data_IF_479976625882
#
_entry.id   IF_479976625882
#
_cell.length_a   1.000
_cell.length_b   1.000
_cell.length_c   1.000
_cell.angle_alpha   90.00
_cell.angle_beta   90.00
_cell.angle_gamma   90.00
#
_symmetry.space_group_name_H-M   'P 1'
#
loop_
_entity.id
_entity.type
_entity.pdbx_description
1 polymer ?
#
# COMPACT_ATOMS: atom_id res chain seq x y z
N UNK A 1 3.91 -7.99 3.42
CA UNK A 1 2.66 -7.03 3.62
C UNK A 1 1.80 -7.75 3.31
N UNK A 2 0.52 -7.61 4.03
CA UNK A 2 -0.37 -8.71 3.84
C UNK A 2 -1.55 -7.57 2.77
N UNK A 3 -2.81 -8.80 1.53
CA UNK A 3 -3.89 -8.00 1.33
C UNK A 3 -4.75 -7.45 2.51
N UNK A 4 -4.58 -7.73 3.94
CA UNK A 4 -5.97 -7.14 5.01
C UNK A 4 -5.11 -5.89 5.11
N UNK A 5 -6.21 -4.71 5.78
CA UNK A 5 -6.03 -3.36 6.16
C UNK A 5 -5.67 -3.55 7.56
N UNK A 6 -4.77 -3.14 7.64
CA UNK A 6 -3.81 -3.58 9.33
C UNK A 6 -3.89 -2.21 10.07
N UNK A 7 -4.40 -2.10 10.80
CA UNK A 7 -4.72 -1.02 12.05
C UNK A 7 -3.14 0.11 12.28
N UNK A 8 -4.10 1.57 11.95
CA UNK A 8 -2.54 2.75 11.84
C UNK A 8 -1.62 2.23 12.78
N UNK A 9 -1.91 2.16 14.01
CA UNK A 9 -1.09 1.90 15.31
C UNK A 9 -0.21 0.94 15.33
N UNK A 10 -0.55 -0.22 14.51
CA UNK A 10 0.19 -1.19 14.15
C UNK A 10 0.92 -0.68 12.77
N UNK A 11 0.96 0.05 12.02
CA UNK A 11 1.73 0.30 10.95
C UNK A 11 2.94 1.19 11.44
N UNK A 12 2.80 1.81 12.64
CA UNK A 12 3.16 3.33 13.21
C UNK A 12 4.35 2.44 14.26
N UNK A 13 4.06 1.39 15.25
CA UNK A 13 4.86 0.79 15.49
C UNK A 13 6.06 0.32 14.60
N UNK A 14 5.56 -0.20 13.12
CA UNK A 14 6.64 -0.74 12.56
C UNK A 14 7.81 0.23 12.34
N UNK A 15 6.96 1.36 11.40
CA UNK A 15 7.80 2.62 10.96
C UNK A 15 8.67 2.84 12.23
N UNK A 16 8.29 3.27 13.64
CA UNK A 16 8.89 3.45 14.82
C UNK A 16 10.55 2.34 14.89
N UNK A 17 10.31 1.16 14.62
CA UNK A 17 10.87 0.10 14.39
C UNK A 17 12.01 0.40 13.73
N UNK A 18 12.02 0.79 12.35
CA UNK A 18 12.26 1.21 11.23
C UNK A 18 12.96 2.19 11.17
N UNK A 19 12.39 3.17 11.78
CA UNK A 19 13.37 4.70 12.30
C UNK A 19 14.40 4.92 13.47
N UNK A 20 14.26 3.46 14.42
CA UNK A 20 15.03 3.27 15.28
C UNK A 20 15.99 2.66 14.43
N UNK A 21 16.38 1.69 13.96
CA UNK A 21 17.00 0.73 13.12
C UNK A 21 18.10 1.86 12.51
N UNK A 22 17.38 2.79 11.73
CA UNK A 22 18.10 3.53 10.91
C UNK A 22 18.76 4.78 11.20
N UNK A 23 18.22 5.03 12.29
CA UNK A 23 18.75 6.25 12.87
C UNK A 23 19.62 6.39 15.05
N UNK A 24 19.14 5.21 15.38
CA UNK A 24 19.49 5.06 16.78
C UNK A 24 20.23 3.78 16.79
N UNK A 25 20.18 2.82 16.05
CA UNK A 25 20.21 1.51 15.96
C UNK A 25 19.45 0.65 17.15
N UNK A 26 20.47 0.69 18.40
CA UNK A 26 19.98 -0.73 19.24
C UNK A 26 19.33 0.87 20.44
N UNK A 27 19.78 1.93 20.93
CA UNK A 27 19.82 3.03 21.60
C UNK A 27 18.47 3.27 21.39
N UNK A 28 17.36 3.97 22.52
CA UNK A 28 16.39 4.61 22.09
C UNK A 28 16.52 5.66 21.45
N UNK A 29 15.31 6.49 20.55
CA UNK A 29 15.40 7.56 19.93
C UNK A 29 14.42 8.79 20.58
N UNK A 30 15.73 9.59 21.04
CA UNK A 30 15.35 10.82 21.64
C UNK A 30 15.26 11.91 20.16
N UNK A 31 14.44 12.86 20.57
CA UNK A 31 13.95 14.35 19.90
C UNK A 31 15.59 14.67 19.24
N UNK A 32 15.87 14.75 17.40
CA UNK A 32 17.27 14.97 16.92
C UNK A 32 17.57 14.01 16.62
N UNK A 33 17.60 13.01 16.43
CA UNK A 33 18.39 11.58 15.65
C UNK A 33 17.83 11.63 15.09
N UNK A 34 16.68 11.55 14.53
CA UNK A 34 16.17 11.68 13.22
C UNK A 34 16.08 13.01 12.49
N UNK A 35 17.40 12.66 11.52
CA UNK A 35 17.89 13.75 10.72
C UNK A 35 17.41 13.91 9.55
N UNK A 36 16.41 13.05 9.14
CA UNK A 36 15.38 12.79 8.13
C UNK A 36 13.70 12.61 8.17
N UNK A 37 13.07 13.30 7.62
CA UNK A 37 11.55 13.49 7.84
C UNK A 37 11.25 11.93 6.78
N UNK A 38 10.58 10.98 7.99
CA UNK A 38 9.96 9.26 7.09
C UNK A 38 9.27 9.90 5.94
N UNK A 39 8.86 10.90 5.70
CA UNK A 39 8.34 10.97 4.27
C UNK A 39 9.18 11.44 3.37
N UNK A 40 9.88 11.56 3.24
CA UNK A 40 11.62 12.25 2.23
C UNK A 40 11.96 10.95 2.40
N UNK A 41 12.33 9.75 3.49
CA UNK A 41 13.22 9.06 3.63
C UNK A 41 11.88 7.54 2.38
N UNK A 42 11.14 7.68 2.91
CA UNK A 42 9.94 6.63 1.86
C UNK A 42 10.25 7.15 0.44
N UNK A 43 10.45 8.29 -0.21
CA UNK A 43 10.32 8.60 -1.40
C UNK A 43 11.47 7.44 -2.15
N UNK A 44 11.23 7.18 -3.80
CA UNK A 44 12.03 6.82 -4.67
C UNK A 44 13.64 7.68 -4.40
N UNK A 45 14.53 7.02 -4.73
CA UNK A 45 16.03 7.51 -4.75
C UNK A 45 16.07 8.23 -5.71
N UNK A 46 15.24 8.60 -7.06
CA UNK A 46 15.11 9.28 -7.65
C UNK A 46 14.81 10.51 -7.52
N UNK A 47 14.13 10.56 -6.67
CA UNK A 47 13.35 11.80 -5.86
C UNK A 47 13.91 12.24 -4.31
N UNK A 48 15.01 11.95 -3.87
CA UNK A 48 16.25 12.19 -3.28
C UNK A 48 15.75 11.16 -1.56
N UNK A 49 14.85 10.40 -2.24
CA UNK A 49 14.27 9.04 -1.26
C UNK A 49 15.70 8.34 -0.69
N UNK A 50 15.39 7.57 0.11
CA UNK A 50 16.35 6.18 0.72
C UNK A 50 14.93 4.91 0.02
N UNK A 51 14.09 5.33 -1.13
CA UNK A 51 13.55 4.10 -1.64
C UNK A 51 12.92 3.21 -0.25
N UNK A 52 12.49 3.89 0.74
CA UNK A 52 11.77 2.93 1.73
C UNK A 52 10.64 2.68 1.63
N UNK A 53 10.00 1.10 1.78
CA UNK A 53 8.67 1.54 1.56
C UNK A 53 7.28 2.15 2.16
N UNK A 54 7.01 3.03 1.99
CA UNK A 54 5.79 3.47 2.58
C UNK A 54 3.94 2.50 3.31
N UNK A 55 4.25 1.97 4.28
CA UNK A 55 3.66 1.09 4.63
C UNK A 55 1.75 1.11 4.00
N UNK A 56 1.42 2.36 4.27
CA UNK A 56 0.03 2.81 3.99
C UNK A 56 -0.13 2.52 2.31
N UNK A 57 0.41 3.05 1.68
CA UNK A 57 0.58 3.34 0.38
C UNK A 57 0.99 1.70 0.29
N UNK A 58 1.57 0.53 0.09
CA UNK A 58 2.00 -0.40 -0.29
C UNK A 58 0.59 -0.89 0.02
N UNK A 59 0.55 -1.14 0.78
CA UNK A 59 -1.05 -1.53 1.42
C UNK A 59 -1.76 -1.63 1.04
N UNK A 60 -1.82 -0.20 0.54
CA UNK A 60 -3.29 0.37 -0.54
C UNK A 60 -2.89 -0.38 -1.70
N UNK A 61 -1.97 -0.24 -2.47
CA UNK A 61 -1.32 -0.92 -3.63
C UNK A 61 -1.92 -1.96 -4.08
N UNK A 62 -1.41 -3.10 -2.62
CA UNK A 62 -1.81 -4.29 -2.54
C UNK A 62 -3.48 -4.65 -2.61
N UNK A 63 -3.98 -4.36 -2.01
CA UNK A 63 -5.47 -3.97 -2.32
C UNK A 63 -6.25 -3.87 -3.55
N UNK A 64 -5.51 -2.99 -4.14
CA UNK A 64 -5.94 -2.20 -5.56
C UNK A 64 -5.64 -3.65 -6.14
N UNK A 65 -5.12 -4.85 -6.48
CA UNK A 65 -4.41 -5.46 -6.94
C UNK A 65 -5.57 -6.65 -6.97
N UNK A 66 -6.10 -7.09 -5.39
CA UNK A 66 -7.78 -7.78 -5.28
C UNK A 66 -8.76 -7.21 -6.28
N UNK A 67 -8.49 -6.07 -7.24
CA UNK A 67 -9.88 -5.37 -7.47
C UNK A 67 -9.14 -5.85 -8.83
N UNK A 68 -8.06 -5.54 -9.30
CA UNK A 68 -7.79 -6.29 -10.76
C UNK A 68 -8.23 -7.95 -10.87
N UNK A 69 -7.66 -8.63 -9.88
CA UNK A 69 -7.90 -9.95 -9.83
C UNK A 69 -9.26 -10.46 -10.08
N UNK A 70 -10.10 -9.63 -8.91
CA UNK A 70 -11.36 -10.02 -9.14
C UNK A 70 -12.09 -10.05 -11.12
N UNK A 71 -11.46 -9.55 -11.52
CA UNK A 71 -11.60 -8.98 -13.32
C UNK A 71 -11.04 -10.06 -13.84
N UNK A 72 -9.88 -10.23 -14.12
CA UNK A 72 -9.40 -10.91 -14.36
C UNK A 72 -9.04 -12.23 -14.44
N UNK A 73 -9.55 -12.86 -12.86
CA UNK A 73 -9.04 -13.69 -12.37
C UNK A 73 -10.40 -14.75 -12.17
N UNK A 74 -11.56 -14.81 -12.58
CA UNK A 74 -12.71 -15.61 -12.75
C UNK A 74 -12.78 -17.24 -12.37
N UNK A 75 -11.81 -17.94 -12.55
CA UNK A 75 -11.42 -19.25 -11.82
C UNK A 75 -11.08 -19.39 -10.72
N UNK A 76 -10.97 -18.97 -9.95
CA UNK A 76 -10.18 -18.51 -8.69
C UNK A 76 -11.48 -18.61 -7.59
N UNK A 77 -10.94 -19.90 -6.35
CA UNK A 77 -11.54 -19.86 -5.96
C UNK A 77 -12.73 -19.33 -4.60
N UNK A 78 -11.52 -17.60 -4.61
CA UNK A 78 -11.85 -16.53 -3.64
C UNK A 78 -12.61 -15.77 -4.18
N UNK A 79 -13.04 -15.74 -5.81
CA UNK A 79 -14.31 -14.83 -6.56
C UNK A 79 -15.65 -15.06 -5.93
N UNK A 80 -15.92 -14.03 -5.92
CA UNK A 80 -17.42 -13.58 -4.55
C UNK A 80 -17.16 -13.62 -3.11
N UNK A 81 -15.85 -13.69 -3.01
CA UNK A 81 -15.46 -13.74 -1.62
C UNK A 81 -15.42 -11.71 -1.16
N UNK A 82 -15.62 -11.54 0.38
CA UNK A 82 -15.74 -10.65 0.43
C UNK A 82 -13.73 -9.54 0.20
N UNK A 83 -14.06 -8.80 -0.38
CA UNK A 83 -12.20 -8.34 -0.48
C UNK A 83 -11.82 -7.55 0.78
N UNK A 84 -10.77 -7.23 0.82
CA UNK A 84 -10.14 -6.35 2.24
C UNK A 84 -10.43 -4.68 1.44
N UNK A 85 -10.91 -4.36 0.54
CA UNK A 85 -11.05 -2.93 0.20
C UNK A 85 -11.84 -2.23 0.32
N UNK A 86 -11.75 -0.97 1.05
CA UNK A 86 -12.41 -0.25 1.27
C UNK A 86 -13.20 0.44 -0.03
N UNK A 87 -13.97 1.63 0.62
CA UNK A 87 -14.93 2.21 -0.22
C UNK A 87 -14.03 3.76 -0.76
N UNK A 88 -12.65 3.88 -0.41
CA UNK A 88 -11.81 4.86 -0.47
C UNK A 88 -10.46 3.85 -1.55
N UNK A 89 -10.04 2.84 -1.14
CA UNK A 89 -9.28 1.66 -2.40
C UNK A 89 -10.57 1.83 -3.83
N UNK A 90 -11.79 1.23 -3.44
CA UNK A 90 -12.74 1.29 -4.92
C UNK A 90 -12.54 3.11 -5.91
N UNK A 91 -12.80 3.54 -4.99
CA UNK A 91 -12.72 5.27 -5.62
C UNK A 91 -11.20 5.31 -6.21
N UNK A 92 -10.25 5.30 -5.75
CA UNK A 92 -8.86 5.34 -5.90
C UNK A 92 -8.26 3.95 -7.23
N UNK A 93 -9.51 2.76 -6.53
CA UNK A 93 -9.18 2.18 -8.42
C UNK A 93 -9.60 2.73 -9.72
N UNK A 94 -10.89 2.97 -9.48
CA UNK A 94 -11.65 3.75 -10.69
C UNK A 94 -10.87 4.88 -11.05
N UNK A 95 -10.49 5.28 -10.30
CA UNK A 95 -9.60 6.93 -10.75
C UNK A 95 -8.42 6.65 -11.31
N UNK A 96 -7.98 5.52 -11.01
CA UNK A 96 -6.46 4.83 -11.74
C UNK A 96 -6.50 3.75 -12.91
N UNK A 97 -8.00 3.52 -13.44
CA UNK A 97 -8.39 2.12 -14.56
C UNK A 97 -8.90 3.04 -15.19
N UNK A 98 -9.08 2.57 -16.50
CA UNK A 98 -9.74 2.53 -17.50
C UNK A 98 -11.04 1.52 -17.56
N UNK A 99 -11.94 1.79 -17.43
CA UNK A 99 -12.92 0.67 -17.91
C UNK A 99 -13.67 0.97 -19.39
N UNK A 100 -12.87 0.07 -20.47
CA UNK A 100 -13.82 0.05 -21.76
C UNK A 100 -15.00 -1.29 -21.95
N UNK A 101 -15.99 -0.86 -21.86
CA UNK A 101 -17.28 -1.14 -22.09
C UNK A 101 -17.18 -1.89 -23.13
N UNK A 102 -16.75 -3.04 -23.54
CA UNK A 102 -16.79 -4.30 -24.65
C UNK A 102 -18.01 -4.29 -24.97
N UNK A 103 -18.63 -5.18 -25.75
CA UNK A 103 -19.69 -5.92 -26.98
C UNK A 103 -21.01 -6.29 -25.81
N UNK A 104 -21.11 -5.94 -24.31
CA UNK A 104 -21.96 -6.14 -23.22
C UNK A 104 -22.06 -7.54 -22.76
N UNK A 105 -20.43 -8.41 -22.82
CA UNK A 105 -20.00 -9.50 -22.18
C UNK A 105 -19.42 -9.33 -21.23
N UNK A 106 -18.53 -8.58 -21.53
CA UNK A 106 -17.04 -8.38 -20.21
C UNK A 106 -16.48 -6.59 -20.67
N UNK A 107 -15.93 -5.89 -19.75
CA UNK A 107 -15.58 -4.35 -20.02
C UNK A 107 -13.74 -5.02 -19.80
N UNK A 108 -13.33 -4.73 -21.02
CA UNK A 108 -11.60 -4.80 -21.21
C UNK A 108 -11.25 -3.29 -20.21
N UNK A 109 -10.10 -3.94 -19.38
CA UNK A 109 -9.19 -2.50 -18.88
C UNK A 109 -8.00 -2.71 -20.10
#
# INVERSE_FOLDING_TARGET
>A
MTAIKLPKHFLQQIDKARHKFLWAGREEIYEGKCKVNWAKVCLPIKYEGLGIPDLQKIGRALRLCWLWHQWTSLDKPWVGMSTPCDDIDRKLFAASTEVVVGDGTKASF
#
